data_IF_085533833649
#
_entry.id   IF_085533833649
#
_cell.length_a   1.000
_cell.length_b   1.000
_cell.length_c   1.000
_cell.angle_alpha   90.00
_cell.angle_beta   90.00
_cell.angle_gamma   90.00
#
_symmetry.space_group_name_H-M   'P 1'
#
loop_
_entity.id
_entity.type
_entity.pdbx_description
1 polymer ?
#
# COMPACT_ATOMS: atom_id res chain seq x y z
N UNK A 1 -16.10 0.54 -0.85
CA UNK A 1 -16.13 -0.93 -0.53
C UNK A 1 -15.80 -1.93 -1.70
N UNK A 2 -14.81 -2.84 -1.74
CA UNK A 2 -15.00 -3.89 -2.88
C UNK A 2 -16.10 -4.58 -3.23
N UNK A 3 -17.13 -4.63 -4.26
CA UNK A 3 -17.97 -5.53 -4.36
C UNK A 3 -17.61 -6.85 -4.22
N UNK A 4 -16.66 -7.29 -4.34
CA UNK A 4 -16.03 -8.77 -4.54
C UNK A 4 -15.96 -8.41 -2.63
N UNK A 5 -16.85 -9.16 -1.68
CA UNK A 5 -16.62 -9.78 -0.29
C UNK A 5 -15.29 -9.99 -0.05
N UNK A 6 -14.76 -10.93 -0.79
CA UNK A 6 -13.18 -11.09 -1.19
C UNK A 6 -11.65 -10.52 -0.74
N UNK A 7 -12.20 -9.28 -0.38
CA UNK A 7 -10.96 -8.29 0.44
C UNK A 7 -11.49 -8.17 1.92
N UNK A 8 -10.34 -8.13 2.71
CA UNK A 8 -10.12 -7.35 3.83
C UNK A 8 -9.29 -5.72 3.58
N UNK A 9 -9.73 -4.63 4.17
CA UNK A 9 -8.96 -3.38 4.27
C UNK A 9 -9.07 -2.74 4.92
N UNK A 10 -8.22 -1.95 5.60
CA UNK A 10 -8.30 -1.45 7.03
C UNK A 10 -8.11 0.24 6.09
N UNK A 11 -9.01 1.08 6.28
CA UNK A 11 -8.63 2.40 5.68
C UNK A 11 -8.02 3.77 6.48
N UNK A 12 -7.42 4.55 6.13
CA UNK A 12 -6.46 5.53 6.57
C UNK A 12 -7.60 6.70 6.43
N UNK A 13 -7.45 7.45 7.49
CA UNK A 13 -8.47 8.83 7.38
C UNK A 13 -7.30 9.87 6.66
N UNK A 14 -8.05 10.63 5.84
CA UNK A 14 -7.85 11.50 4.94
C UNK A 14 -7.85 13.53 5.76
N UNK A 15 -7.02 14.49 4.89
CA UNK A 15 -7.65 15.53 6.03
C UNK A 15 -8.48 16.06 5.37
N UNK A 16 -9.45 15.63 4.35
CA UNK A 16 -10.50 15.84 3.69
C UNK A 16 -11.79 15.32 4.29
N UNK A 17 -11.28 14.46 5.39
CA UNK A 17 -12.56 13.63 5.99
C UNK A 17 -12.76 12.15 5.25
N UNK A 18 -12.29 12.25 4.28
CA UNK A 18 -12.25 10.66 3.36
C UNK A 18 -11.53 9.86 4.02
N UNK A 19 -11.93 8.40 3.81
CA UNK A 19 -10.84 7.13 3.84
C UNK A 19 -10.69 6.77 2.82
N UNK A 20 -8.88 6.57 2.75
CA UNK A 20 -7.79 5.98 1.84
C UNK A 20 -8.28 4.50 2.28
N UNK A 21 -7.97 3.49 1.25
CA UNK A 21 -7.91 2.32 1.68
C UNK A 21 -6.46 1.76 0.50
N UNK A 22 -5.05 1.82 1.52
CA UNK A 22 -4.19 1.41 0.72
C UNK A 22 -3.59 -0.27 0.44
N UNK A 23 -3.75 -0.96 1.48
CA UNK A 23 -3.36 -2.34 1.78
C UNK A 23 -4.97 -3.15 1.76
N UNK A 24 -5.10 -4.29 1.20
CA UNK A 24 -6.00 -5.14 1.30
C UNK A 24 -5.81 -6.28 0.82
N UNK A 25 -6.07 -7.41 1.82
CA UNK A 25 -6.07 -8.83 1.85
C UNK A 25 -6.98 -9.56 1.05
N UNK A 26 -6.44 -9.90 0.30
CA UNK A 26 -7.62 -11.04 -0.53
C UNK A 26 -7.75 -12.39 0.30
N UNK A 27 -8.90 -12.57 0.22
CA UNK A 27 -9.08 -14.15 0.71
C UNK A 27 -8.96 -15.57 0.11
N UNK A 28 -9.44 -15.27 -1.33
CA UNK A 28 -9.27 -15.95 -2.42
C UNK A 28 -7.62 -16.20 -2.20
N UNK A 29 -7.22 -15.35 -2.74
CA UNK A 29 -5.05 -14.97 -3.21
C UNK A 29 -4.49 -15.36 -2.09
N UNK A 30 -4.69 -15.12 -0.85
CA UNK A 30 -4.10 -15.06 0.26
C UNK A 30 -3.01 -13.99 0.00
N UNK A 31 -2.91 -13.46 -0.51
CA UNK A 31 -2.39 -11.76 -0.73
C UNK A 31 -2.74 -10.91 -0.40
N UNK A 32 -1.61 -9.77 0.02
CA UNK A 32 -1.86 -8.98 0.42
C UNK A 32 -1.61 -7.29 -0.69
N UNK A 33 -2.02 -7.00 -1.17
CA UNK A 33 -2.04 -5.94 -2.15
C UNK A 33 -1.67 -4.65 -1.77
N UNK A 34 -1.13 -3.44 -2.52
CA UNK A 34 -0.97 -2.08 -2.13
C UNK A 34 -1.21 -1.40 -3.00
N UNK A 35 -2.70 -0.41 -3.19
CA UNK A 35 -2.85 0.21 -4.25
C UNK A 35 -2.33 1.65 -4.49
N UNK A 36 -1.66 1.71 -5.43
CA UNK A 36 -0.54 2.68 -5.85
C UNK A 36 -2.05 3.64 -6.65
N UNK A 37 -2.84 3.29 -7.34
CA UNK A 37 -4.12 4.45 -7.56
C UNK A 37 -4.70 4.61 -6.34
N UNK A 38 -4.62 4.58 -5.10
CA UNK A 38 -5.25 5.19 -4.53
C UNK A 38 -4.37 6.15 -3.22
N UNK A 39 -3.00 5.93 -3.39
CA UNK A 39 -2.24 7.11 -2.98
C UNK A 39 -2.00 8.04 -4.19
N UNK A 40 -2.31 8.01 -5.41
CA UNK A 40 -2.65 8.91 -5.85
C UNK A 40 -3.74 9.92 -6.06
N UNK A 41 -4.48 9.32 -5.42
CA UNK A 41 -5.83 10.36 -5.01
C UNK A 41 -5.17 11.21 -3.34
N UNK A 42 -4.28 11.11 -3.01
CA UNK A 42 -3.41 11.70 -1.75
C UNK A 42 -2.54 12.86 -2.52
N UNK A 43 -2.82 13.93 -1.62
CA UNK A 43 -2.21 14.83 -2.20
C UNK A 43 -0.57 15.09 -1.98
N UNK A 44 0.15 14.56 -1.07
CA UNK A 44 1.02 14.11 -0.59
C UNK A 44 2.03 12.97 -1.56
N UNK A 45 1.29 11.94 -2.21
CA UNK A 45 1.43 11.00 -2.84
C UNK A 45 0.90 11.17 -4.50
N UNK A 46 0.57 12.55 -4.81
CA UNK A 46 -0.33 12.80 -6.14
C UNK A 46 1.14 13.03 -7.33
N UNK A 47 2.22 13.39 -6.62
CA UNK A 47 3.07 13.66 -7.80
C UNK A 47 3.64 11.73 -8.30
N UNK A 48 3.90 12.20 -9.65
CA UNK A 48 4.65 10.90 -9.91
C UNK A 48 5.80 10.02 -9.49
N UNK A 49 6.53 11.34 -9.45
CA UNK A 49 8.31 10.79 -8.60
C UNK A 49 8.13 10.42 -7.51
N UNK A 50 7.12 10.63 -6.77
CA UNK A 50 6.90 10.53 -5.05
C UNK A 50 6.04 8.76 -5.00
N UNK A 51 5.33 8.66 -6.25
CA UNK A 51 5.03 6.92 -6.32
C UNK A 51 5.69 6.40 -6.83
N UNK A 52 6.73 6.84 -7.58
CA UNK A 52 7.78 5.77 -8.43
C UNK A 52 8.69 5.68 -7.48
N UNK A 53 9.39 6.12 -6.42
CA UNK A 53 10.00 6.01 -5.37
C UNK A 53 9.45 5.22 -4.47
N UNK A 54 7.92 5.05 -4.24
CA UNK A 54 6.84 4.08 -3.05
C UNK A 54 7.35 2.83 -4.10
N UNK A 55 7.52 2.73 -5.35
CA UNK A 55 7.28 1.72 -6.37
C UNK A 55 8.21 1.11 -6.00
N UNK A 56 9.68 1.61 -6.27
CA UNK A 56 10.70 1.02 -6.41
C UNK A 56 10.96 0.67 -4.49
N UNK A 57 11.10 1.01 -3.41
CA UNK A 57 10.66 0.85 -2.64
C UNK A 57 9.80 -0.40 -2.10
N UNK A 58 9.19 -0.93 -3.10
CA UNK A 58 8.00 -2.28 -2.83
C UNK A 58 9.09 -3.15 -3.85
N UNK A 59 9.17 -2.55 -4.84
CA UNK A 59 10.79 -3.68 -5.51
C UNK A 59 11.32 -3.96 -4.31
N UNK A 60 12.26 -3.35 -3.41
CA UNK A 60 13.19 -3.85 -2.88
C UNK A 60 13.05 -4.74 -1.50
N UNK A 61 11.59 -5.36 -1.37
CA UNK A 61 11.23 -6.37 -0.37
C UNK A 61 11.68 -7.53 -0.50
N UNK A 62 12.17 -8.16 0.72
CA UNK A 62 12.92 -9.73 0.74
C UNK A 62 11.85 -10.56 0.62
N UNK A 63 11.43 -10.73 -0.99
CA UNK A 63 10.39 -11.73 -0.95
C UNK A 63 10.62 -12.33 -2.38
N UNK A 64 10.07 -13.71 -2.25
CA UNK A 64 9.98 -14.42 -3.40
C UNK A 64 8.70 -14.53 -4.21
N UNK A 65 7.84 -14.05 -3.44
CA UNK A 65 6.27 -13.93 -4.18
C UNK A 65 5.65 -13.10 -4.47
N UNK A 66 6.97 -11.76 -4.56
CA UNK A 66 6.28 -10.74 -4.71
C UNK A 66 6.11 -10.43 -6.57
N UNK A 67 5.00 -10.04 -6.50
CA UNK A 67 4.30 -9.76 -7.82
C UNK A 67 4.61 -7.71 -7.85
N UNK A 68 5.31 -7.69 -8.57
CA UNK A 68 5.44 -5.89 -9.21
C UNK A 68 4.89 -5.60 -10.33
N UNK A 69 4.63 -3.98 -10.52
CA UNK A 69 4.19 -3.55 -11.77
C UNK A 69 4.65 -2.39 -12.08
N UNK A 70 4.91 -2.48 -13.94
CA UNK A 70 5.21 -0.57 -13.93
C UNK A 70 4.59 0.29 -14.02
N UNK A 71 3.33 -0.40 -13.59
CA UNK A 71 1.89 0.97 -13.17
C UNK A 71 2.03 1.78 -11.92
N UNK A 72 2.22 3.17 -11.92
CA UNK A 72 2.19 3.90 -10.58
C UNK A 72 0.42 4.24 -10.31
N UNK A 73 -0.64 3.22 -11.21
CA UNK A 73 -1.98 2.86 -10.60
C UNK A 73 -1.99 1.43 -10.47
N UNK A 74 -0.81 0.90 -10.38
CA UNK A 74 -1.27 -1.01 -10.30
C UNK A 74 -0.89 -1.19 -9.04
N UNK A 75 -1.12 -2.97 -8.67
CA UNK A 75 -1.34 -3.52 -7.52
C UNK A 75 -0.24 -4.04 -7.16
N UNK A 76 0.84 -3.97 -6.79
CA UNK A 76 2.15 -4.74 -6.18
C UNK A 76 1.58 -5.49 -4.85
N UNK A 77 1.83 -6.93 -5.11
CA UNK A 77 1.04 -7.88 -4.14
C UNK A 77 2.46 -8.86 -3.72
N UNK A 78 2.19 -9.54 -2.38
CA UNK A 78 2.89 -10.28 -1.71
C UNK A 78 1.87 -11.78 -1.09
N UNK A 79 2.48 -12.99 -1.32
CA UNK A 79 1.51 -13.87 -0.61
C UNK A 79 1.56 -13.47 1.19
N UNK A 80 0.85 -14.00 1.85
CA UNK A 80 0.33 -13.66 3.51
C UNK A 80 1.47 -14.70 4.17
N UNK A 81 1.79 -15.41 4.01
CA UNK A 81 2.17 -16.54 4.59
C UNK A 81 4.30 -15.72 4.65
N UNK A 82 4.42 -15.22 3.67
CA UNK A 82 5.91 -14.63 3.75
C UNK A 82 5.69 -13.47 4.57
N UNK A 83 4.76 -12.59 5.09
CA UNK A 83 4.97 -11.57 5.97
C UNK A 83 5.13 -12.62 7.54
N UNK A 84 5.33 -13.77 7.31
CA UNK A 84 6.20 -14.45 8.92
C UNK A 84 7.03 -13.96 9.24
N UNK A 85 8.20 -13.71 7.49
CA UNK A 85 9.22 -13.70 7.77
C UNK A 85 9.47 -12.23 8.38
N UNK A 86 10.31 -11.82 9.20
CA UNK A 86 10.89 -10.64 9.68
C UNK A 86 11.50 -9.54 8.81
N UNK A 87 12.21 -9.83 7.98
CA UNK A 87 12.64 -9.08 6.72
C UNK A 87 11.48 -8.45 6.00
N UNK A 88 10.47 -9.23 5.76
CA UNK A 88 9.18 -8.85 4.73
C UNK A 88 8.20 -7.92 5.46
N UNK A 89 8.10 -8.56 7.51
CA UNK A 89 7.48 -7.41 7.88
C UNK A 89 7.82 -6.33 8.69
N UNK A 90 9.25 -6.43 8.39
CA UNK A 90 9.63 -4.67 8.66
C UNK A 90 9.45 -3.99 7.60
N UNK A 91 9.82 -4.42 6.09
CA UNK A 91 9.62 -3.61 4.82
C UNK A 91 8.53 -3.15 4.99
N UNK A 92 6.99 -4.45 4.57
CA UNK A 92 6.35 -3.62 4.95
C UNK A 92 5.49 -2.81 6.00
N UNK A 93 6.20 -2.98 6.94
CA UNK A 93 5.46 -2.13 8.13
C UNK A 93 6.15 -1.07 8.13
N UNK A 94 7.33 -0.81 7.91
CA UNK A 94 8.08 0.66 7.61
C UNK A 94 7.11 1.33 6.63
N UNK A 95 7.15 0.91 4.93
CA UNK A 95 6.07 1.20 4.39
C UNK A 95 5.09 2.05 4.74
N UNK A 96 4.33 1.30 5.36
CA UNK A 96 2.52 1.50 5.65
C UNK A 96 2.84 2.20 6.79
N UNK A 97 3.72 2.43 7.73
CA UNK A 97 4.11 3.73 8.46
C UNK A 97 4.63 4.90 7.98
N UNK A 98 5.22 5.00 6.65
CA UNK A 98 6.05 6.18 6.08
C UNK A 98 4.58 6.57 5.16
N UNK A 99 3.89 5.52 4.89
CA UNK A 99 2.45 6.90 4.21
C UNK A 99 1.39 6.88 5.35
N UNK A 100 1.06 6.35 6.69
CA UNK A 100 0.58 7.11 7.33
C UNK A 100 0.50 8.28 8.00
N UNK A 101 1.86 8.20 8.13
CA UNK A 101 3.04 9.80 8.24
C UNK A 101 2.46 10.37 7.33
N UNK A 102 2.82 10.46 6.02
CA UNK A 102 2.12 11.31 5.20
C UNK A 102 0.85 11.59 5.24
N UNK A 103 0.21 10.92 5.55
CA UNK A 103 -1.51 11.54 5.69
C UNK A 103 -1.75 12.12 6.91
N UNK A 104 -1.01 12.32 7.82
CA UNK A 104 -1.18 12.90 9.00
C UNK A 104 -0.05 14.61 9.11
N UNK A 105 0.99 14.33 8.17
CA UNK A 105 1.49 15.94 7.91
C UNK A 105 0.94 16.67 7.10
N UNK A 106 -0.13 16.23 6.16
CA UNK A 106 -1.46 17.36 5.62
C UNK A 106 -2.24 17.47 6.47
N UNK A 107 -2.62 17.06 7.49
CA UNK A 107 -3.60 16.97 8.47
C UNK A 107 -2.95 18.66 9.68
N UNK A 108 -1.52 18.79 9.77
CA UNK A 108 -1.22 19.67 10.71
C UNK A 108 -0.79 20.80 10.42
N UNK A 109 -0.73 21.25 8.95
CA UNK A 109 -0.50 22.59 8.34
C UNK A 109 -1.94 23.36 7.63
#
# INVERSE_FOLDING_TARGET
MTNSKDSLAAGLLRPDGKRTYVFFMRKTSGRLETSLANLGATPVYAPDDTRQALLSAIRGWPSSTLKVTDKLTGWPSVKLDELMSEPLWNAVTSFARDIANGFRTVTGS
#
